data_IF_523511545337
#
_entry.id   IF_523511545337
#
_cell.length_a   1.000
_cell.length_b   1.000
_cell.length_c   1.000
_cell.angle_alpha   90.00
_cell.angle_beta   90.00
_cell.angle_gamma   90.00
#
_symmetry.space_group_name_H-M   'P 1'
#
loop_
_entity.id
_entity.type
_entity.pdbx_description
1 polymer ?
#
# COMPACT_ATOMS: atom_id res chain seq x y z
N UNK A 1 8.97 1.51 -28.88
CA UNK A 1 8.20 2.77 -29.14
C UNK A 1 7.08 2.96 -28.11
N UNK A 2 7.11 4.20 -27.58
CA UNK A 2 6.69 4.60 -26.17
C UNK A 2 5.03 4.88 -26.78
N UNK A 3 3.89 4.19 -25.65
CA UNK A 3 2.83 4.60 -26.04
C UNK A 3 2.52 6.54 -25.43
N UNK A 4 1.96 6.86 -26.17
CA UNK A 4 1.56 8.14 -25.79
C UNK A 4 0.60 8.32 -24.62
N UNK A 5 0.94 9.12 -23.38
CA UNK A 5 0.53 9.37 -21.88
C UNK A 5 -1.00 9.48 -22.16
N UNK A 6 -1.29 10.02 -23.65
CA UNK A 6 -3.01 10.13 -23.49
C UNK A 6 -3.61 8.81 -23.04
N UNK A 7 -3.24 7.68 -23.50
CA UNK A 7 -3.74 6.21 -22.65
C UNK A 7 -3.80 6.06 -21.33
N UNK A 8 -2.70 6.45 -20.60
CA UNK A 8 -2.51 6.11 -19.21
C UNK A 8 -4.20 6.82 -18.37
N UNK A 9 -4.61 8.22 -19.04
CA UNK A 9 -5.71 9.15 -18.24
C UNK A 9 -6.59 9.19 -19.19
N UNK A 10 -6.74 8.74 -20.37
CA UNK A 10 -8.20 8.31 -20.44
C UNK A 10 -8.75 9.46 -21.41
N UNK A 11 -8.40 9.59 -23.10
CA UNK A 11 -9.60 10.60 -23.91
C UNK A 11 -10.90 10.16 -23.92
N UNK A 12 -11.43 9.06 -23.10
CA UNK A 12 -12.68 8.76 -23.16
C UNK A 12 -12.68 8.26 -21.30
N UNK A 13 -13.80 8.32 -20.62
CA UNK A 13 -14.00 7.83 -19.82
C UNK A 13 -14.35 6.18 -19.47
N UNK A 14 -13.34 5.55 -19.97
CA UNK A 14 -12.71 3.84 -19.20
C UNK A 14 -12.04 4.16 -18.57
N UNK A 15 -12.46 5.48 -17.23
CA UNK A 15 -11.68 5.33 -16.07
C UNK A 15 -12.46 4.10 -15.04
N UNK A 16 -13.41 3.54 -15.44
CA UNK A 16 -14.37 2.41 -14.55
C UNK A 16 -14.21 1.43 -14.88
N UNK A 17 -12.92 0.89 -15.58
CA UNK A 17 -13.06 -0.75 -15.49
C UNK A 17 -11.84 -1.14 -14.67
N UNK A 18 -12.31 -0.91 -13.33
CA UNK A 18 -11.88 -1.62 -12.26
C UNK A 18 -10.84 -2.55 -12.56
N UNK A 19 -9.50 -2.77 -12.90
CA UNK A 19 -8.76 -3.86 -13.16
C UNK A 19 -7.49 -3.92 -12.35
N UNK A 20 -7.13 -5.01 -11.86
CA UNK A 20 -6.05 -5.44 -10.78
C UNK A 20 -5.58 -6.96 -10.22
N UNK A 21 -5.23 -7.52 -9.61
CA UNK A 21 -5.52 -8.24 -8.88
C UNK A 21 -5.52 -7.82 -7.04
N UNK A 22 -6.86 -8.67 -6.99
CA UNK A 22 -7.56 -8.12 -5.74
C UNK A 22 -6.38 -8.22 -4.32
N UNK A 23 -5.50 -9.04 -3.93
CA UNK A 23 -4.69 -9.01 -3.40
C UNK A 23 -3.26 -8.26 -2.81
N UNK A 24 -3.46 -7.40 -4.08
CA UNK A 24 -2.67 -6.10 -3.82
C UNK A 24 -3.16 -4.86 -4.17
N UNK A 25 -4.60 -4.51 -4.33
CA UNK A 25 -5.42 -3.34 -4.21
C UNK A 25 -5.46 -2.61 -2.65
N UNK A 26 -5.16 -1.60 -3.08
CA UNK A 26 -5.60 -0.49 -1.95
C UNK A 26 -6.56 -1.28 -1.06
N UNK A 27 -7.13 -0.23 -0.09
CA UNK A 27 -8.28 -0.54 0.95
C UNK A 27 -9.59 0.10 -0.29
N UNK A 28 -9.44 1.18 -0.43
CA UNK A 28 -10.75 2.04 -1.01
C UNK A 28 -11.12 1.49 -2.22
N UNK A 29 -10.00 0.97 -3.41
CA UNK A 29 -10.45 0.73 -4.41
C UNK A 29 -10.92 -0.83 -4.24
N UNK A 30 -10.59 -1.62 -3.71
CA UNK A 30 -11.05 -3.07 -3.13
C UNK A 30 -12.51 -3.09 -2.65
N UNK A 31 -12.88 -1.97 -1.52
CA UNK A 31 -14.50 -1.77 -0.88
C UNK A 31 -14.96 -1.35 -1.75
N UNK A 32 -14.38 -0.59 -2.96
CA UNK A 32 -15.51 -0.14 -4.20
C UNK A 32 -15.74 -1.24 -4.81
N UNK A 33 -14.91 -2.24 -5.30
CA UNK A 33 -15.52 -3.36 -6.21
C UNK A 33 -16.52 -3.90 -5.12
N UNK A 34 -15.81 -4.17 -4.14
CA UNK A 34 -17.03 -4.78 -2.84
C UNK A 34 -18.12 -4.37 -2.51
N UNK A 35 -18.41 -3.00 -2.34
CA UNK A 35 -19.75 -2.08 -1.90
C UNK A 35 -20.38 -1.57 -3.49
N UNK A 36 -19.76 -1.85 -4.51
CA UNK A 36 -19.99 -1.26 -5.67
C UNK A 36 -20.10 0.25 -6.21
N UNK A 37 -19.60 1.15 -5.42
CA UNK A 37 -19.54 2.83 -5.39
C UNK A 37 -18.35 3.40 -6.23
N UNK A 38 -18.40 4.60 -6.90
CA UNK A 38 -17.71 4.87 -7.67
C UNK A 38 -16.77 5.29 -6.87
N UNK A 39 -15.42 4.98 -7.42
CA UNK A 39 -14.25 5.62 -6.83
C UNK A 39 -13.26 6.73 -7.74
N UNK A 40 -12.31 7.15 -7.34
CA UNK A 40 -11.57 7.77 -7.83
C UNK A 40 -10.05 7.34 -7.87
N UNK A 41 -9.63 6.84 -8.62
CA UNK A 41 -8.11 6.13 -8.08
C UNK A 41 -6.90 7.19 -8.33
N UNK A 42 -6.11 6.98 -6.97
CA UNK A 42 -4.95 7.96 -6.22
C UNK A 42 -4.12 7.07 -6.61
N UNK A 43 -2.88 7.75 -6.66
CA UNK A 43 -1.08 7.51 -6.66
C UNK A 43 -1.32 6.59 -5.36
N UNK A 44 -1.85 6.68 -4.36
CA UNK A 44 -1.88 6.41 -2.99
C UNK A 44 -2.33 4.98 -3.22
N UNK A 45 -3.00 4.35 -4.20
CA UNK A 45 -2.94 2.72 -4.64
C UNK A 45 -1.96 1.86 -4.79
N UNK A 46 -1.05 2.35 -5.73
CA UNK A 46 0.15 2.22 -6.05
C UNK A 46 0.88 1.88 -5.17
N UNK A 47 0.75 2.55 -4.06
CA UNK A 47 1.78 2.68 -2.81
C UNK A 47 1.45 1.72 -2.23
N UNK A 48 -0.11 1.69 -1.52
CA UNK A 48 -0.54 0.59 -1.02
C UNK A 48 -0.51 -0.67 -1.93
N UNK A 49 -0.26 -1.17 -2.86
CA UNK A 49 -0.12 -2.18 -3.49
C UNK A 49 1.40 -2.51 -3.48
N UNK A 50 2.32 -1.84 -3.00
CA UNK A 50 4.10 -2.02 -3.12
C UNK A 50 3.86 -2.55 -1.49
N UNK A 51 3.23 -1.53 -0.77
CA UNK A 51 2.85 -2.54 0.78
C UNK A 51 2.11 -4.42 1.01
N UNK A 52 1.24 -3.92 0.43
CA UNK A 52 0.71 -5.47 0.37
C UNK A 52 1.57 -6.53 -0.28
N UNK A 53 2.30 -5.61 -1.41
CA UNK A 53 3.43 -6.93 -1.92
C UNK A 53 4.74 -6.97 -1.26
N UNK A 54 5.11 -6.08 -0.41
CA UNK A 54 5.82 -6.39 0.74
C UNK A 54 5.67 -7.37 1.91
N UNK A 55 4.42 -7.03 2.25
CA UNK A 55 3.99 -7.65 3.30
C UNK A 55 3.67 -9.80 2.97
N UNK A 56 3.27 -9.44 1.75
CA UNK A 56 3.27 -10.66 1.12
C UNK A 56 4.71 -11.54 0.99
N UNK A 57 5.20 -10.89 0.74
CA UNK A 57 6.65 -12.19 0.26
C UNK A 57 7.20 -11.96 2.25
N UNK A 58 7.44 -10.87 3.01
CA UNK A 58 7.74 -11.19 4.43
C UNK A 58 7.14 -12.37 4.41
N UNK A 59 5.89 -12.78 4.67
CA UNK A 59 4.88 -13.72 5.33
C UNK A 59 5.22 -15.19 3.87
N UNK A 60 5.53 -14.95 3.01
CA UNK A 60 5.43 -16.03 2.46
C UNK A 60 6.76 -16.58 2.83
N UNK A 61 7.95 -16.12 2.95
CA UNK A 61 9.11 -16.49 2.75
C UNK A 61 9.43 -17.79 3.24
N UNK A 62 10.17 -18.53 2.76
CA UNK A 62 10.63 -20.18 2.85
C UNK A 62 11.39 -20.53 4.11
N UNK A 63 12.34 -19.61 4.32
CA UNK A 63 13.36 -20.22 5.16
C UNK A 63 13.20 -19.94 6.50
N UNK A 64 12.29 -20.13 6.87
CA UNK A 64 12.28 -19.60 8.29
C UNK A 64 11.11 -20.33 8.64
N UNK A 65 11.36 -21.00 10.08
CA UNK A 65 9.94 -21.41 10.99
C UNK A 65 8.54 -20.44 10.88
N UNK A 66 7.65 -20.45 10.97
CA UNK A 66 6.63 -19.56 11.35
C UNK A 66 5.79 -19.69 12.17
N UNK A 67 5.11 -18.94 13.08
CA UNK A 67 4.19 -19.05 13.78
C UNK A 67 2.79 -19.59 13.00
N UNK A 68 1.85 -20.01 13.73
CA UNK A 68 0.70 -20.11 13.69
C UNK A 68 -0.04 -18.76 13.51
N UNK A 69 0.00 -17.28 14.09
CA UNK A 69 -0.01 -16.47 13.37
C UNK A 69 0.44 -15.70 12.44
N UNK A 70 1.83 -16.01 11.57
CA UNK A 70 2.00 -16.00 10.62
C UNK A 70 1.37 -16.82 9.08
N UNK A 71 1.12 -18.08 10.04
CA UNK A 71 0.02 -18.69 9.09
C UNK A 71 -1.35 -18.04 8.55
N UNK A 72 -1.75 -17.81 9.74
CA UNK A 72 -3.24 -17.12 9.74
C UNK A 72 -3.37 -15.80 9.38
N UNK A 73 -2.44 -14.44 9.27
CA UNK A 73 -2.48 -13.64 8.71
C UNK A 73 -1.73 -13.77 7.03
N UNK A 74 -1.04 -14.80 6.60
CA UNK A 74 -0.91 -14.92 5.39
C UNK A 74 -2.19 -15.72 5.00
N UNK A 75 -2.92 -16.18 5.32
CA UNK A 75 -4.35 -16.82 4.81
C UNK A 75 -5.30 -15.37 4.74
N UNK A 76 -4.85 -14.50 5.77
CA UNK A 76 -5.79 -13.10 6.10
C UNK A 76 -6.03 -11.96 4.83
N UNK A 77 -4.38 -12.22 4.18
CA UNK A 77 -3.94 -11.13 3.00
C UNK A 77 -4.99 -11.69 1.84
N UNK A 78 -4.99 -12.50 1.79
CA UNK A 78 -5.83 -13.18 0.16
C UNK A 78 -7.09 -13.12 0.51
N UNK A 79 -8.10 -12.73 1.65
CA UNK A 79 -9.15 -12.83 2.30
C UNK A 79 -10.51 -11.46 1.93
N UNK A 80 -9.89 -10.41 0.96
CA UNK A 80 -10.29 -9.41 0.54
C UNK A 80 -10.40 -8.42 1.93
N UNK A 81 -10.51 -6.78 1.48
CA UNK A 81 -10.47 -5.68 2.17
C UNK A 81 -10.13 -5.64 3.72
N UNK A 82 -10.94 -6.29 4.20
CA UNK A 82 -11.15 -6.35 5.65
C UNK A 82 -10.21 -7.15 6.36
N UNK A 83 -10.14 -8.40 6.11
CA UNK A 83 -9.31 -9.57 6.92
C UNK A 83 -7.46 -8.91 6.51
N UNK A 84 -7.61 -8.25 5.34
CA UNK A 84 -6.40 -8.20 5.20
C UNK A 84 -6.07 -6.73 6.09
N UNK A 85 -6.46 -6.35 6.05
CA UNK A 85 -6.98 -4.71 6.81
C UNK A 85 -6.67 -5.08 8.43
N UNK A 86 -7.20 -6.45 8.71
CA UNK A 86 -7.02 -6.99 10.21
C UNK A 86 -5.41 -7.46 10.84
N UNK A 87 -5.42 -8.14 9.46
CA UNK A 87 -3.84 -8.54 9.05
C UNK A 87 -2.70 -7.57 9.58
N UNK A 88 -2.85 -6.75 8.67
CA UNK A 88 -1.75 -5.45 8.84
C UNK A 88 -1.73 -4.95 10.36
N UNK A 89 -3.16 -4.61 10.52
CA UNK A 89 -3.35 -4.09 12.04
C UNK A 89 -2.84 -4.86 13.26
N UNK A 90 -3.14 -6.04 13.03
CA UNK A 90 -2.73 -7.25 14.33
C UNK A 90 -0.83 -7.05 13.76
N UNK A 91 0.06 -6.93 12.76
CA UNK A 91 0.89 -7.26 12.89
C UNK A 91 1.71 -5.28 13.47
N UNK A 92 0.84 -4.79 12.88
CA UNK A 92 1.35 -3.31 13.27
C UNK A 92 1.36 -3.16 14.90
N UNK A 93 0.08 -3.77 15.80
CA UNK A 93 0.18 -3.69 17.38
C UNK A 93 1.44 -4.62 17.99
N UNK A 94 2.10 -5.57 16.95
CA UNK A 94 2.97 -6.53 17.55
C UNK A 94 4.30 -5.48 18.61
N UNK A 95 4.23 -5.35 19.86
CA UNK A 95 4.87 -4.86 20.74
C UNK A 95 6.56 -4.96 20.63
N UNK A 96 7.25 -3.87 19.95
CA UNK A 96 8.38 -3.81 19.82
C UNK A 96 9.17 -4.19 20.69
N UNK A 97 9.38 -3.90 22.06
CA UNK A 97 9.96 -4.51 22.85
C UNK A 97 10.27 -6.04 23.50
N UNK A 98 9.01 -6.77 23.27
CA UNK A 98 8.99 -8.06 23.59
C UNK A 98 9.27 -9.60 22.42
N UNK A 99 10.29 -8.39 21.20
CA UNK A 99 10.55 -9.35 19.67
C UNK A 99 11.49 -10.33 20.04
N UNK A 100 12.95 -10.02 21.48
CA UNK A 100 13.41 -10.55 22.28
C UNK A 100 12.95 -12.06 22.76
N UNK A 101 11.84 -11.74 23.19
CA UNK A 101 10.98 -12.65 23.68
C UNK A 101 9.83 -13.80 23.35
N UNK A 102 9.51 -13.42 21.80
CA UNK A 102 8.94 -13.69 21.10
C UNK A 102 9.64 -14.45 20.07
N UNK A 103 9.92 -15.65 20.54
CA UNK A 103 10.83 -16.33 19.21
C UNK A 103 9.51 -17.50 18.95
N UNK A 104 8.74 -16.61 18.77
CA UNK A 104 7.30 -17.46 17.86
C UNK A 104 7.18 -17.01 16.27
N UNK A 105 7.81 -16.06 16.37
CA UNK A 105 7.66 -15.46 14.73
C UNK A 105 8.85 -15.70 13.80
N UNK A 106 8.90 -14.95 12.69
CA UNK A 106 10.10 -15.41 11.68
C UNK A 106 11.12 -14.13 12.16
N UNK A 107 12.81 -14.24 11.88
CA UNK A 107 13.02 -13.30 12.00
C UNK A 107 13.11 -12.35 10.92
N UNK A 108 12.37 -12.22 9.39
CA UNK A 108 12.22 -11.35 8.80
C UNK A 108 11.25 -10.18 9.44
N UNK A 109 10.10 -11.34 9.77
CA UNK A 109 9.23 -10.23 10.10
C UNK A 109 9.38 -9.68 11.43
N UNK A 110 10.39 -10.12 12.30
CA UNK A 110 11.09 -9.60 13.07
C UNK A 110 11.75 -8.48 12.58
N UNK A 111 12.37 -8.02 11.38
CA UNK A 111 13.04 -6.97 11.17
C UNK A 111 11.92 -5.54 10.52
N UNK A 112 10.96 -6.13 9.67
CA UNK A 112 10.18 -5.32 8.73
C UNK A 112 9.39 -4.84 9.71
N UNK A 113 8.45 -5.04 10.84
CA UNK A 113 7.60 -4.95 11.44
C UNK A 113 7.12 -3.27 11.95
N UNK A 114 8.79 -2.43 12.69
CA UNK A 114 8.84 -1.71 12.66
C UNK A 114 8.57 -0.58 11.33
N UNK A 115 9.15 -1.27 10.04
CA UNK A 115 9.10 -0.33 8.81
C UNK A 115 8.11 -0.38 8.96
N UNK A 116 7.29 -1.68 8.42
CA UNK A 116 5.60 -1.76 8.15
C UNK A 116 4.64 -0.99 8.82
N UNK A 117 5.02 -0.76 9.62
CA UNK A 117 3.98 0.06 11.27
C UNK A 117 3.97 1.60 10.55
N UNK A 118 5.50 1.56 10.44
CA UNK A 118 5.73 3.24 9.72
C UNK A 118 4.71 3.37 8.90
N UNK A 119 5.29 2.63 7.51
CA UNK A 119 4.83 2.55 6.71
C UNK A 119 3.31 3.12 5.88
N UNK A 120 2.73 2.04 6.74
CA UNK A 120 1.10 2.11 6.94
C UNK A 120 0.80 3.14 7.36
N UNK A 121 0.76 3.68 8.45
CA UNK A 121 0.75 4.60 8.89
C UNK A 121 0.48 6.20 8.32
N UNK A 122 2.15 5.94 7.54
CA UNK A 122 2.07 7.21 6.31
C UNK A 122 1.52 7.21 5.11
N UNK A 123 1.08 6.28 4.62
CA UNK A 123 0.34 5.95 3.62
C UNK A 123 -1.26 6.10 4.01
N UNK A 124 -1.90 5.66 5.24
CA UNK A 124 -2.86 6.17 5.46
C UNK A 124 -3.50 7.47 5.67
N UNK A 125 -2.28 8.37 6.49
CA UNK A 125 -2.16 10.01 6.13
C UNK A 125 -2.28 10.64 5.05
N UNK A 126 -1.11 9.87 4.27
CA UNK A 126 -1.29 10.78 2.68
C UNK A 126 -2.56 9.95 1.91
N UNK A 127 -3.46 9.13 1.71
CA UNK A 127 -4.90 8.60 1.61
C UNK A 127 -5.35 9.65 2.47
N UNK A 128 -5.76 9.79 3.30
CA UNK A 128 -6.52 10.73 3.72
C UNK A 128 -5.92 12.41 3.32
N UNK A 129 -5.28 12.72 3.29
CA UNK A 129 -4.47 14.19 2.62
C UNK A 129 -5.06 14.19 1.18
N UNK A 130 -4.90 13.11 0.17
CA UNK A 130 -5.13 12.95 -1.06
C UNK A 130 -6.88 13.24 -0.98
N UNK A 131 -7.53 12.24 -0.15
CA UNK A 131 -8.80 12.81 -0.47
C UNK A 131 -9.66 14.09 0.21
N UNK A 132 -9.04 14.48 0.83
CA UNK A 132 -9.55 15.85 1.62
C UNK A 132 -8.63 17.11 0.24
N UNK A 133 -7.54 16.99 -0.40
CA UNK A 133 -7.26 17.89 -1.40
C UNK A 133 -7.88 17.88 -2.74
N UNK A 134 -8.17 16.71 -3.07
CA UNK A 134 -8.87 16.23 -4.12
C UNK A 134 -10.43 15.73 -4.31
N UNK A 135 -10.85 17.09 -4.66
CA UNK A 135 -12.37 16.93 -4.55
C UNK A 135 -12.98 16.16 -5.48
N UNK A 136 -13.46 15.18 -5.57
CA UNK A 136 -13.80 14.85 -7.24
C UNK A 136 -15.18 15.34 -7.10
N UNK A 137 -15.51 16.23 -6.97
CA UNK A 137 -17.20 17.35 -7.40
C UNK A 137 -16.30 18.79 -7.89
N UNK A 138 -15.18 18.64 -7.85
CA UNK A 138 -14.09 20.13 -8.32
C UNK A 138 -15.04 20.12 -9.86
N UNK A 139 -15.77 21.11 -10.26
CA UNK A 139 -16.06 21.60 -11.65
C UNK A 139 -14.69 22.14 -12.21
N UNK A 140 -14.49 21.29 -13.41
CA UNK A 140 -13.35 21.79 -13.52
C UNK A 140 -13.65 23.43 -14.46
N UNK A 141 -12.64 24.30 -14.07
CA UNK A 141 -13.17 25.81 -14.29
C UNK A 141 -12.75 25.69 -15.96
N UNK A 142 -13.99 26.75 -16.64
CA UNK A 142 -13.94 26.68 -18.15
C UNK A 142 -12.75 27.19 -18.94
N UNK A 143 -12.13 26.01 -19.36
CA UNK A 143 -10.99 26.39 -19.76
C UNK A 143 -9.66 25.88 -19.43
N UNK A 144 -9.65 24.87 -18.18
CA UNK A 144 -8.67 24.19 -18.06
C UNK A 144 -9.38 22.40 -18.07
N UNK A 145 -8.41 21.09 -18.44
CA UNK A 145 -8.93 20.30 -19.22
C UNK A 145 -9.06 19.57 -17.11
N UNK A 146 -9.65 18.50 -16.97
CA UNK A 146 -9.38 17.30 -16.08
C UNK A 146 -7.82 17.15 -15.69
N UNK A 147 -7.53 16.49 -16.75
CA UNK A 147 -5.83 16.44 -16.59
C UNK A 147 -5.02 17.60 -16.30
N UNK A 148 -5.19 19.23 -16.03
CA UNK A 148 -4.40 20.05 -15.51
C UNK A 148 -4.52 20.29 -14.02
N UNK A 149 -5.68 19.46 -13.57
CA UNK A 149 -6.01 20.04 -12.21
C UNK A 149 -5.69 18.66 -11.62
N UNK A 150 -5.82 17.24 -11.81
CA UNK A 150 -5.36 16.33 -11.53
C UNK A 150 -4.19 15.82 -11.34
N UNK A 151 -3.09 16.02 -12.10
CA UNK A 151 -1.84 15.62 -12.77
C UNK A 151 -0.98 15.99 -12.01
N UNK A 152 -1.10 17.32 -11.50
CA UNK A 152 0.45 17.82 -10.30
C UNK A 152 -0.21 16.86 -8.86
N UNK A 153 -1.25 16.72 -8.76
CA UNK A 153 -1.50 16.37 -7.62
C UNK A 153 -1.29 15.02 -7.46
N UNK A 154 -2.06 14.22 -8.31
CA UNK A 154 -1.44 12.62 -8.91
C UNK A 154 0.40 12.77 -8.56
N UNK A 155 0.79 13.42 -9.31
CA UNK A 155 2.48 13.99 -9.19
C UNK A 155 3.03 13.86 -7.48
N UNK A 156 2.31 14.67 -7.16
CA UNK A 156 3.05 15.13 -6.17
C UNK A 156 2.85 13.93 -4.56
N UNK A 157 1.65 13.34 -4.93
CA UNK A 157 1.14 12.23 -3.62
C UNK A 157 2.21 10.71 -4.24
N UNK A 158 2.25 10.62 -5.48
CA UNK A 158 3.21 9.62 -5.85
C UNK A 158 4.57 9.89 -4.95
N UNK A 159 5.33 10.84 -5.58
CA UNK A 159 6.31 11.71 -5.44
C UNK A 159 6.60 11.59 -4.25
N UNK A 160 6.09 12.21 -3.31
CA UNK A 160 5.77 12.55 -1.74
C UNK A 160 6.07 10.47 -0.89
N UNK A 161 4.70 10.20 -1.45
CA UNK A 161 4.68 8.58 -0.77
C UNK A 161 6.42 7.67 -1.06
N UNK A 162 6.75 7.83 -2.20
CA UNK A 162 7.99 7.07 -2.50
C UNK A 162 9.38 7.83 -1.29
N UNK A 163 9.19 9.27 -1.55
CA UNK A 163 10.10 10.17 -0.02
C UNK A 163 9.76 9.38 1.00
N UNK A 164 8.45 9.35 1.60
CA UNK A 164 8.64 9.06 2.51
C UNK A 164 9.06 7.42 3.23
N UNK A 165 8.59 6.83 2.45
CA UNK A 165 9.21 5.54 2.14
C UNK A 165 10.52 5.14 2.33
N UNK A 166 11.44 5.81 1.54
CA UNK A 166 12.54 5.94 1.21
C UNK A 166 13.56 6.52 2.96
N UNK A 167 12.79 7.79 3.51
CA UNK A 167 13.53 8.53 4.78
C UNK A 167 12.77 7.51 6.20
N UNK A 168 11.57 6.42 5.70
CA UNK A 168 11.10 5.39 6.97
C UNK A 168 12.47 4.56 6.83
N UNK A 169 13.07 3.56 5.77
CA UNK A 169 13.90 3.22 5.71
C UNK A 169 15.55 3.29 6.17
N UNK A 170 15.49 4.26 5.90
CA UNK A 170 17.06 4.77 5.98
C UNK A 170 17.30 4.75 7.52
N UNK A 171 16.42 4.98 8.97
CA UNK A 171 17.27 4.63 10.17
C UNK A 171 17.26 2.84 10.10
N UNK A 172 16.22 1.69 9.52
CA UNK A 172 16.61 0.41 9.34
C UNK A 172 17.49 -0.39 8.61
N UNK A 173 18.12 0.38 7.44
CA UNK A 173 18.67 -0.05 6.85
C UNK A 173 20.08 -1.29 6.89
N UNK A 174 20.13 -1.40 8.55
CA UNK A 174 21.30 -1.95 8.87
C UNK A 174 21.26 -3.54 9.34
N UNK A 175 19.69 -3.15 9.93
CA UNK A 175 18.99 -4.25 10.31
C UNK A 175 18.17 -5.33 9.31
N UNK A 176 17.83 -4.16 8.13
CA UNK A 176 17.16 -4.83 7.32
C UNK A 176 18.10 -5.68 6.34
N UNK A 177 19.34 -5.52 6.00
CA UNK A 177 20.17 -6.49 5.49
C UNK A 177 20.27 -7.85 6.06
N UNK A 178 20.27 -7.71 7.50
CA UNK A 178 20.79 -9.41 8.26
C UNK A 178 20.28 -10.58 8.09
N UNK A 179 18.87 -10.29 7.89
CA UNK A 179 18.21 -11.38 6.95
C UNK A 179 17.75 -10.83 5.71
N UNK A 180 18.47 -11.05 4.63
CA UNK A 180 17.63 -10.55 2.81
C UNK A 180 16.71 -11.23 2.44
N UNK A 181 15.54 -10.28 2.03
CA UNK A 181 14.23 -11.20 1.49
C UNK A 181 14.61 -12.73 0.63
N UNK A 182 15.42 -12.17 0.28
CA UNK A 182 15.72 -13.50 -1.21
C UNK A 182 17.24 -14.26 -1.42
N UNK A 183 17.39 -14.71 -0.20
CA UNK A 183 18.56 -15.85 -0.05
C UNK A 183 18.16 -17.05 0.13
#
# INVERSE_FOLDING_TARGET
MATPWATCLGSKPDSQKISGNPEFMSRGLLQSIELNFKYLQSPVDDLFSIYWVALWAILNNVHTERSEDELWWRMKITKGYLHRSDASADICKLPLRQWKQLQQHSPILQQWSPVLKAWFQSLDRLEDDWRNTVDPSYDVKPGNSPGEYYLPHFHYFALRGVADFLEMIQPHYTQLRTYPPFV
#
